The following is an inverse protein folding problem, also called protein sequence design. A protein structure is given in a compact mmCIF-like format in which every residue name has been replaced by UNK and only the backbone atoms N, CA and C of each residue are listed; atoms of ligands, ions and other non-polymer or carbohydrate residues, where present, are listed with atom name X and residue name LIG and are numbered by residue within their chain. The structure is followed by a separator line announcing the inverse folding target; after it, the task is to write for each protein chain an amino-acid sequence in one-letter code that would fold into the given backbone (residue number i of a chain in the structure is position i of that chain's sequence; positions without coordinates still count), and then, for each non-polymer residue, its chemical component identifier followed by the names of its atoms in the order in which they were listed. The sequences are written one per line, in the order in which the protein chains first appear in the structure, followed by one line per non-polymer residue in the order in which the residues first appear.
data_IF_284322256275
#
_entry.id   IF_284322256275
#
_cell.length_a   1.000
_cell.length_b   1.000
_cell.length_c   1.000
_cell.angle_alpha   90.00
_cell.angle_beta   90.00
_cell.angle_gamma   90.00
#
_symmetry.space_group_name_H-M   'P 1'
#
loop_
_entity.id
_entity.type
_entity.pdbx_description
1 polymer ?
#
# COMPACT_ATOMS: atom_id res chain seq x y z
N UNK A 1 -26.47 24.79 -10.93
CA UNK A 1 -25.94 24.63 -10.13
C UNK A 1 -25.86 23.25 -9.67
N UNK A 2 -25.20 22.49 -10.90
CA UNK A 2 -25.73 20.56 -10.27
C UNK A 2 -24.31 20.42 -9.50
N UNK A 3 -24.73 19.84 -8.25
CA UNK A 3 -24.55 19.78 -7.00
C UNK A 3 -24.44 18.08 -7.31
N UNK A 4 -23.19 17.17 -7.68
CA UNK A 4 -22.61 16.14 -7.69
C UNK A 4 -22.56 16.05 -5.96
N UNK A 5 -23.72 15.18 -5.60
CA UNK A 5 -23.79 14.71 -4.35
C UNK A 5 -22.88 13.57 -4.42
N UNK A 6 -21.46 13.72 -4.04
CA UNK A 6 -20.51 12.86 -4.32
C UNK A 6 -20.92 11.95 -3.48
N UNK A 7 -21.67 10.48 -3.16
CA UNK A 7 -22.00 9.89 -1.90
C UNK A 7 -20.64 9.22 -0.81
N UNK A 8 -20.46 9.77 -0.01
CA UNK A 8 -19.50 9.56 0.55
C UNK A 8 -19.61 8.08 1.37
N UNK A 9 -18.52 7.24 1.29
CA UNK A 9 -18.65 5.74 1.64
C UNK A 9 -18.32 5.90 2.82
N UNK A 10 -18.68 5.30 3.77
CA UNK A 10 -18.22 5.11 5.15
C UNK A 10 -17.49 3.71 5.65
N UNK A 11 -16.82 3.82 6.32
CA UNK A 11 -16.38 2.44 6.72
C UNK A 11 -17.50 2.11 8.33
N UNK A 12 -18.49 0.31 8.06
CA UNK A 12 -18.96 0.30 9.28
C UNK A 12 -18.09 0.07 9.96
N UNK A 13 -16.53 -0.34 10.84
CA UNK A 13 -16.19 -0.32 11.27
C UNK A 13 -15.12 0.85 12.33
N UNK A 14 -15.08 1.87 11.81
CA UNK A 14 -14.69 2.90 12.27
C UNK A 14 -15.06 4.40 11.60
N UNK A 15 -15.06 5.48 12.39
CA UNK A 15 -15.33 6.72 11.60
C UNK A 15 -14.83 7.34 10.00
N UNK A 16 -13.78 6.45 9.57
CA UNK A 16 -13.06 6.42 8.23
C UNK A 16 -14.05 6.75 7.41
N UNK A 17 -14.33 7.61 6.66
CA UNK A 17 -15.30 8.01 4.84
C UNK A 17 -13.98 8.39 4.29
N UNK A 18 -15.10 8.44 2.56
CA UNK A 18 -13.73 8.57 1.57
C UNK A 18 -15.38 8.08 0.05
N UNK A 19 -14.90 9.11 -0.98
CA UNK A 19 -15.62 9.34 -1.54
C UNK A 19 -15.18 8.29 -2.84
N UNK A 20 -14.59 7.88 -2.96
CA UNK A 20 -13.69 6.81 -3.74
C UNK A 20 -14.14 5.12 -3.18
N UNK A 21 -14.55 4.19 -4.18
CA UNK A 21 -14.25 2.87 -3.12
C UNK A 21 -13.27 2.09 -3.42
N UNK A 22 -12.63 2.05 -4.00
CA UNK A 22 -11.00 1.53 -4.40
C UNK A 22 -10.28 2.03 -2.89
N UNK A 23 -10.29 3.67 -2.50
CA UNK A 23 -10.11 3.52 -1.28
C UNK A 23 -10.42 2.95 0.00
N UNK A 24 -11.95 2.90 0.23
CA UNK A 24 -12.64 2.19 1.24
C UNK A 24 -12.44 0.72 0.99
N UNK A 25 -12.31 -0.09 -0.21
CA UNK A 25 -12.14 -1.34 -0.19
C UNK A 25 -10.39 -1.28 0.68
N UNK A 26 -9.16 -0.72 -0.04
CA UNK A 26 -7.99 -0.45 0.90
C UNK A 26 -8.47 -0.23 2.03
N UNK A 27 -9.03 0.97 2.90
CA UNK A 27 -9.01 1.00 4.18
C UNK A 27 -9.26 -0.29 4.49
N UNK A 28 -10.08 -0.91 4.42
CA UNK A 28 -10.83 -2.10 4.89
C UNK A 28 -9.75 -2.99 5.37
N UNK A 29 -8.39 -3.14 5.22
CA UNK A 29 -7.53 -3.66 5.01
C UNK A 29 -6.70 -3.62 6.79
N UNK A 30 -7.16 -2.30 7.07
CA UNK A 30 -6.76 -1.94 8.38
C UNK A 30 -7.69 -2.46 9.34
N UNK A 31 -8.60 -3.10 9.18
CA UNK A 31 -9.33 -4.15 9.99
C UNK A 31 -9.08 -5.35 10.51
N UNK A 32 -8.17 -5.73 9.28
CA UNK A 32 -8.41 -7.31 8.89
C UNK A 32 -7.03 -7.67 9.84
N UNK A 33 -6.85 -8.61 10.64
CA UNK A 33 -5.71 -9.50 11.30
C UNK A 33 -4.38 -9.36 10.50
N UNK A 34 -3.92 -8.80 11.07
CA UNK A 34 -2.27 -8.73 10.12
C UNK A 34 -1.25 -9.91 9.97
N UNK A 35 -1.83 -10.71 10.92
CA UNK A 35 -1.59 -11.97 10.55
C UNK A 35 -1.95 -13.14 9.42
N UNK A 36 -3.23 -12.44 8.89
CA UNK A 36 -4.09 -13.39 8.03
C UNK A 36 -4.21 -12.64 7.10
N UNK A 37 -3.09 -11.32 6.60
CA UNK A 37 -3.09 -10.55 5.30
C UNK A 37 -1.89 -11.39 5.12
N UNK A 38 -1.66 -11.52 4.15
CA UNK A 38 -0.51 -11.72 3.01
C UNK A 38 0.54 -10.40 2.85
N UNK A 39 1.39 -10.07 3.78
CA UNK A 39 1.85 -8.89 3.45
C UNK A 39 2.84 -8.76 1.96
N UNK A 40 3.66 -7.77 1.36
CA UNK A 40 4.28 -7.93 0.44
C UNK A 40 5.71 -7.34 1.35
N UNK A 41 6.40 -8.55 1.16
CA UNK A 41 8.19 -8.16 1.64
C UNK A 41 9.38 -7.75 1.15
N UNK A 42 9.55 -7.27 1.54
CA UNK A 42 10.68 -6.46 0.41
C UNK A 42 11.94 -7.77 1.03
N UNK A 43 12.90 -8.40 -0.52
CA UNK A 43 13.32 -9.20 -0.32
C UNK A 43 15.00 -8.83 -0.29
N UNK A 44 14.69 -7.74 -0.09
CA UNK A 44 16.13 -6.72 0.12
C UNK A 44 16.56 -6.24 1.11
N UNK A 45 15.49 -5.65 2.13
CA UNK A 45 15.78 -5.03 3.63
C UNK A 45 13.93 -5.61 4.39
N UNK A 46 14.60 -5.31 5.72
CA UNK A 46 13.26 -5.57 6.43
C UNK A 46 11.87 -4.99 6.09
N UNK A 47 11.45 -3.89 4.90
CA UNK A 47 10.36 -3.13 4.83
C UNK A 47 9.16 -4.61 4.29
N UNK A 48 7.99 -4.33 4.80
CA UNK A 48 6.84 -5.10 4.76
C UNK A 48 5.94 -4.03 4.71
N UNK A 49 4.56 -4.80 4.09
CA UNK A 49 3.68 -3.55 3.59
C UNK A 49 2.37 -4.64 2.99
N UNK A 50 1.04 -3.78 3.61
CA UNK A 50 -0.48 -4.88 3.27
C UNK A 50 -0.87 -4.39 1.63
N UNK A 51 -0.16 -2.86 1.29
CA UNK A 51 -0.22 -2.13 0.28
C UNK A 51 0.77 -2.50 -0.75
N UNK A 52 -0.14 -3.49 -2.34
CA UNK A 52 0.70 -3.44 -3.51
C UNK A 52 1.56 -2.30 -3.97
N UNK A 53 0.95 -1.20 -4.01
CA UNK A 53 0.99 0.34 -4.03
C UNK A 53 2.24 0.70 -3.65
N UNK A 54 2.40 0.46 -2.35
CA UNK A 54 3.41 0.97 -1.45
C UNK A 54 4.14 0.11 -1.39
N UNK A 55 4.43 -1.10 -2.04
CA UNK A 55 5.41 -2.08 -2.09
C UNK A 55 6.18 -1.82 -3.35
N UNK A 56 5.17 -1.25 -4.34
CA UNK A 56 5.60 -0.96 -5.84
C UNK A 56 6.84 0.68 -5.64
N UNK A 57 6.58 1.20 -5.15
CA UNK A 57 6.43 2.64 -4.80
C UNK A 57 8.16 2.19 -4.11
N UNK A 58 8.55 1.15 -3.36
CA UNK A 58 9.71 0.76 -2.04
C UNK A 58 10.58 0.58 -3.00
N UNK A 59 10.09 -0.27 -3.91
CA UNK A 59 11.19 -0.58 -5.17
C UNK A 59 11.61 -0.27 -5.83
N UNK A 60 10.90 1.12 -5.87
CA UNK A 60 12.09 2.27 -6.86
C UNK A 60 13.24 2.72 -6.10
N UNK A 61 13.03 2.92 -4.79
CA UNK A 61 13.95 3.41 -3.92
C UNK A 61 15.41 2.45 -4.12
N UNK A 62 14.65 1.02 -4.56
CA UNK A 62 15.97 -0.32 -4.20
C UNK A 62 16.73 0.21 -5.73
N UNK A 63 15.69 0.28 -6.69
CA UNK A 63 15.80 0.79 -8.13
C UNK A 63 17.40 2.05 -8.69
N UNK A 64 16.79 3.00 -7.63
CA UNK A 64 17.58 4.16 -7.51
C UNK A 64 18.80 4.04 -6.82
N UNK A 65 19.28 3.08 -5.58
CA UNK A 65 20.09 2.74 -5.35
C UNK A 65 21.20 1.98 -5.96
N UNK A 66 20.89 1.58 -7.23
CA UNK A 66 21.01 0.23 -7.91
C UNK A 66 22.51 0.80 -9.19
N UNK A 67 22.56 1.81 -8.77
CA UNK A 67 23.66 2.59 -9.49
C UNK A 67 25.30 2.64 -7.96
N UNK A 68 25.47 1.89 -7.33
CA UNK A 68 27.06 1.86 -7.38
C UNK A 68 27.56 0.25 -7.49
N UNK A 69 28.83 0.28 -7.82
CA UNK A 69 29.07 -1.40 -8.35
C UNK A 69 30.00 -1.97 -7.09
N UNK A 70 30.20 -3.37 -7.09
CA UNK A 70 31.53 -4.01 -7.08
C UNK A 70 30.70 -5.55 -7.32
N UNK A 71 30.82 -6.11 -8.63
CA UNK A 71 32.39 -7.00 -8.77
C UNK A 71 33.26 -8.00 -7.32
N UNK A 72 32.48 -9.01 -7.57
CA UNK A 72 33.02 -10.76 -7.33
C UNK A 72 32.31 -11.49 -7.99
N UNK A 73 33.14 -12.09 -8.95
CA UNK A 73 33.38 -13.51 -10.11
C UNK A 73 34.95 -13.74 -9.53
N UNK A 74 34.54 -14.67 -9.10
CA UNK A 74 36.02 -15.56 -8.33
C UNK A 74 36.58 -16.55 -9.80
#
# INVERSE_FOLDING_TARGET
MSSHQSEVMRCELCQYKTKRKSQLVSHMLVHRDPSKIKMYDCGTCPFKTKRKSSWKKHMLIHRESVKRHNDYDI
#
